data_IF_744154918390
#
_entry.id   IF_744154918390
#
_cell.length_a   1.000
_cell.length_b   1.000
_cell.length_c   1.000
_cell.angle_alpha   90.00
_cell.angle_beta   90.00
_cell.angle_gamma   90.00
#
_symmetry.space_group_name_H-M   'P 1'
#
loop_
_entity.id
_entity.type
_entity.pdbx_description
1 polymer ?
#
# COMPACT_ATOMS: atom_id res chain seq x y z
N UNK A 1 0.43 -51.15 -57.09
CA UNK A 1 -0.80 -51.45 -57.77
C UNK A 1 -1.60 -50.52 -57.24
N UNK A 2 -1.81 -49.61 -58.46
CA UNK A 2 -3.06 -49.98 -59.06
C UNK A 2 -4.90 -50.16 -58.73
N UNK A 3 -5.38 -49.45 -58.64
CA UNK A 3 -6.10 -48.60 -60.06
C UNK A 3 -7.07 -47.18 -59.29
N UNK A 4 -7.27 -46.02 -59.88
CA UNK A 4 -7.82 -45.79 -60.88
C UNK A 4 -9.32 -46.06 -61.06
N UNK A 5 -10.25 -45.40 -60.64
CA UNK A 5 -11.39 -45.02 -61.28
C UNK A 5 -12.35 -43.64 -61.15
N UNK A 6 -12.16 -42.73 -61.77
CA UNK A 6 -13.41 -42.18 -62.45
C UNK A 6 -14.70 -41.82 -62.01
N UNK A 7 -15.39 -40.80 -61.87
CA UNK A 7 -15.94 -40.01 -62.32
C UNK A 7 -17.63 -39.78 -62.21
N UNK A 8 -17.83 -38.45 -61.85
CA UNK A 8 -19.62 -38.08 -62.61
C UNK A 8 -19.40 -36.79 -61.71
N UNK A 9 -19.82 -35.80 -62.80
CA UNK A 9 -20.42 -34.44 -62.26
C UNK A 9 -21.72 -34.48 -62.05
N UNK A 10 -22.15 -33.75 -61.29
CA UNK A 10 -23.33 -33.08 -60.74
C UNK A 10 -23.02 -31.46 -60.39
N UNK A 11 -23.38 -30.51 -61.34
CA UNK A 11 -23.66 -29.14 -61.03
C UNK A 11 -24.86 -29.09 -60.25
N UNK A 12 -24.89 -28.47 -59.02
CA UNK A 12 -26.33 -27.97 -58.58
C UNK A 12 -25.52 -26.89 -57.82
N UNK A 13 -26.66 -25.74 -59.12
CA UNK A 13 -26.30 -24.45 -58.42
C UNK A 13 -27.10 -23.91 -57.76
N UNK A 14 -27.12 -24.07 -56.16
CA UNK A 14 -27.64 -23.90 -55.40
C UNK A 14 -27.16 -21.60 -54.81
N UNK A 15 -28.25 -21.19 -55.57
CA UNK A 15 -28.32 -20.12 -55.17
C UNK A 15 -28.12 -19.09 -53.88
N UNK A 16 -27.03 -18.87 -53.29
CA UNK A 16 -26.90 -18.31 -52.29
C UNK A 16 -27.08 -17.13 -51.88
N UNK A 17 -28.66 -16.88 -51.65
CA UNK A 17 -29.44 -15.67 -50.96
C UNK A 17 -28.42 -15.22 -49.85
N UNK A 18 -27.82 -13.97 -49.56
CA UNK A 18 -26.72 -13.46 -49.17
C UNK A 18 -28.29 -12.17 -48.33
N UNK A 19 -28.26 -13.25 -46.96
CA UNK A 19 -28.65 -12.30 -45.81
C UNK A 19 -27.81 -11.18 -45.17
N UNK A 20 -27.81 -10.40 -45.94
CA UNK A 20 -27.24 -9.29 -44.86
C UNK A 20 -27.29 -9.40 -43.41
N UNK A 21 -27.80 -10.00 -42.57
CA UNK A 21 -27.38 -9.49 -41.19
C UNK A 21 -26.84 -8.65 -40.91
N UNK A 22 -27.67 -7.09 -40.48
CA UNK A 22 -26.85 -6.14 -40.02
C UNK A 22 -27.07 -6.04 -38.64
N UNK A 23 -25.62 -6.52 -37.89
CA UNK A 23 -25.88 -7.16 -36.87
C UNK A 23 -25.41 -5.21 -36.45
N UNK A 24 -26.44 -4.91 -34.85
CA UNK A 24 -26.60 -3.40 -34.41
C UNK A 24 -25.21 -3.04 -34.17
N UNK A 25 -24.53 -2.49 -34.35
CA UNK A 25 -22.81 -2.36 -33.66
C UNK A 25 -23.25 -2.60 -31.81
N UNK A 26 -22.55 -3.21 -31.43
CA UNK A 26 -22.22 -3.32 -30.09
C UNK A 26 -21.74 -1.85 -29.15
N UNK A 27 -22.43 -1.65 -28.46
CA UNK A 27 -22.46 -0.48 -27.22
C UNK A 27 -20.83 -0.37 -27.33
N UNK A 28 -20.16 0.76 -27.55
CA UNK A 28 -19.00 0.75 -27.17
C UNK A 28 -18.25 0.43 -25.85
N UNK A 29 -17.50 -0.62 -25.10
CA UNK A 29 -16.96 -0.31 -23.73
C UNK A 29 -17.05 0.70 -22.77
N UNK A 30 -17.49 1.31 -21.97
CA UNK A 30 -18.00 2.61 -21.43
C UNK A 30 -16.41 2.73 -20.99
N UNK A 31 -15.45 3.75 -21.29
CA UNK A 31 -14.30 3.96 -20.56
C UNK A 31 -14.07 3.52 -19.14
N UNK A 32 -12.78 3.12 -19.23
CA UNK A 32 -13.25 2.38 -17.44
C UNK A 32 -12.36 3.91 -16.35
N UNK A 33 -13.10 3.97 -15.45
CA UNK A 33 -13.04 4.99 -15.06
C UNK A 33 -11.55 5.23 -14.90
N UNK A 34 -11.51 6.68 -14.96
CA UNK A 34 -9.93 7.11 -14.88
C UNK A 34 -9.13 6.21 -13.65
N UNK A 35 -7.58 5.93 -13.15
CA UNK A 35 -7.11 6.17 -11.85
C UNK A 35 -6.81 7.11 -11.27
N UNK A 36 -7.36 6.92 -9.70
CA UNK A 36 -7.74 8.38 -9.01
C UNK A 36 -6.42 8.59 -8.71
N UNK A 37 -6.47 10.18 -8.94
CA UNK A 37 -5.04 10.96 -8.37
C UNK A 37 -4.25 10.31 -7.86
N UNK A 38 -2.78 10.05 -7.51
CA UNK A 38 -1.96 9.64 -6.73
C UNK A 38 -1.49 10.51 -5.95
N UNK A 39 -1.85 10.22 -4.72
CA UNK A 39 -0.90 11.55 -3.08
C UNK A 39 0.05 12.10 -3.91
N UNK A 40 0.33 13.09 -3.44
CA UNK A 40 1.59 13.95 -3.64
C UNK A 40 2.47 13.50 -3.21
N UNK A 41 3.99 12.86 -3.39
CA UNK A 41 5.22 12.72 -2.20
C UNK A 41 4.89 13.42 -0.92
N UNK A 42 4.97 14.85 -0.85
CA UNK A 42 4.92 15.86 0.29
C UNK A 42 3.70 15.25 1.26
N UNK A 43 2.53 14.82 0.21
CA UNK A 43 1.05 14.55 1.80
C UNK A 43 1.70 13.36 2.30
N UNK A 44 2.37 12.40 1.39
CA UNK A 44 2.38 10.99 1.92
C UNK A 44 3.68 10.77 2.68
N UNK A 45 4.71 12.21 2.61
CA UNK A 45 6.11 12.09 3.53
C UNK A 45 4.96 12.41 5.01
N UNK A 46 4.22 13.69 4.66
CA UNK A 46 3.62 14.11 6.27
C UNK A 46 2.31 12.65 6.85
N UNK A 47 2.04 12.06 6.13
CA UNK A 47 1.28 11.01 6.50
C UNK A 47 2.56 9.75 7.30
N UNK A 48 3.37 9.77 6.71
CA UNK A 48 4.91 8.76 7.45
C UNK A 48 4.83 9.50 8.53
N UNK A 49 5.08 10.52 8.87
CA UNK A 49 5.90 11.71 10.28
C UNK A 49 4.35 11.28 11.12
N UNK A 50 2.89 11.32 10.51
CA UNK A 50 2.22 11.28 11.60
C UNK A 50 1.65 9.68 12.27
N UNK A 51 2.45 8.84 11.70
CA UNK A 51 2.43 7.17 11.71
C UNK A 51 3.05 7.04 12.68
N UNK A 52 4.32 7.76 12.72
CA UNK A 52 5.62 7.81 13.67
C UNK A 52 5.52 8.40 15.02
N UNK A 53 4.63 9.86 15.27
CA UNK A 53 3.86 10.24 16.44
C UNK A 53 3.06 9.45 16.89
N UNK A 54 2.23 8.97 16.03
CA UNK A 54 1.22 8.24 16.74
C UNK A 54 1.62 6.84 17.14
N UNK A 55 2.55 6.51 17.07
CA UNK A 55 3.27 5.06 17.30
C UNK A 55 4.26 5.25 18.85
N UNK A 56 4.52 6.82 18.62
CA UNK A 56 5.46 7.20 20.05
C UNK A 56 3.89 7.48 20.94
N UNK A 57 3.26 8.52 20.74
CA UNK A 57 2.57 8.95 21.69
C UNK A 57 1.64 7.23 22.21
N UNK A 58 1.66 6.21 21.21
CA UNK A 58 1.17 4.66 21.82
C UNK A 58 2.14 4.16 22.96
N UNK A 59 3.11 4.26 23.02
CA UNK A 59 4.28 3.56 23.25
C UNK A 59 4.33 4.53 24.91
N UNK A 60 4.34 5.73 24.95
CA UNK A 60 4.27 6.56 26.15
C UNK A 60 3.15 6.23 26.99
N UNK A 61 1.88 6.00 26.65
CA UNK A 61 0.79 6.05 27.01
C UNK A 61 1.17 4.62 28.11
N UNK A 62 1.51 3.16 27.41
CA UNK A 62 1.60 2.16 28.14
C UNK A 62 2.76 1.99 28.75
N UNK A 63 3.76 2.80 28.67
CA UNK A 63 4.60 3.22 29.96
C UNK A 63 3.98 3.62 31.32
N UNK A 64 3.37 4.60 30.52
CA UNK A 64 2.54 5.56 32.18
C UNK A 64 1.60 4.27 32.90
N UNK A 65 0.77 3.64 31.75
CA UNK A 65 -0.26 2.34 32.34
C UNK A 65 0.72 2.08 33.16
N UNK A 66 1.80 0.85 32.58
CA UNK A 66 2.67 0.07 33.25
C UNK A 66 3.06 0.67 34.83
N UNK A 67 3.50 1.86 34.74
CA UNK A 67 4.16 2.45 35.86
C UNK A 67 2.96 2.70 37.07
N UNK A 68 1.94 3.00 36.40
CA UNK A 68 0.56 3.02 37.28
C UNK A 68 0.10 1.72 38.23
N UNK A 69 0.29 0.93 37.01
CA UNK A 69 0.09 -0.78 37.46
C UNK A 69 1.24 -1.35 38.65
N UNK A 70 2.38 -0.35 38.65
CA UNK A 70 3.11 -1.06 39.37
C UNK A 70 4.50 -2.46 39.02
N UNK A 71 4.68 -2.15 37.39
CA UNK A 71 5.20 -2.87 36.91
C UNK A 71 6.61 -2.82 36.79
N UNK A 72 6.84 -1.36 36.56
CA UNK A 72 8.30 -0.15 36.77
C UNK A 72 7.96 0.36 37.64
N UNK A 73 9.14 0.47 38.41
CA UNK A 73 9.56 1.70 39.28
C UNK A 73 9.33 2.97 38.25
N UNK A 74 9.06 4.39 39.11
CA UNK A 74 8.96 5.36 38.77
C UNK A 74 10.38 5.65 37.55
N UNK A 75 11.54 5.69 38.28
CA UNK A 75 12.84 5.67 37.34
C UNK A 75 13.00 5.10 35.91
N UNK A 76 12.50 4.00 36.07
CA UNK A 76 12.31 2.90 34.87
C UNK A 76 11.71 3.40 33.83
N UNK A 77 10.30 3.90 34.08
CA UNK A 77 9.41 4.60 33.01
C UNK A 77 9.96 5.65 32.79
N UNK A 78 10.56 7.02 33.70
CA UNK A 78 11.53 7.64 33.33
C UNK A 78 12.51 7.47 31.96
N UNK A 79 13.30 6.28 32.20
CA UNK A 79 14.35 6.69 31.45
C UNK A 79 13.50 5.74 29.89
N UNK A 80 12.36 5.34 29.74
CA UNK A 80 11.37 4.90 28.40
C UNK A 80 11.00 5.91 28.32
N UNK A 81 10.69 6.83 28.73
CA UNK A 81 10.01 8.40 28.38
C UNK A 81 11.22 9.14 27.61
N UNK A 82 11.90 9.17 28.41
CA UNK A 82 13.78 9.48 27.47
C UNK A 82 13.60 8.90 26.18
N UNK A 83 13.74 7.80 26.36
CA UNK A 83 14.23 7.07 24.68
C UNK A 83 13.39 7.29 23.70
N UNK A 84 12.13 7.48 24.10
CA UNK A 84 11.04 7.69 22.84
C UNK A 84 10.99 9.11 22.59
N UNK A 85 11.03 10.31 23.59
CA UNK A 85 11.40 11.51 23.23
C UNK A 85 12.91 11.90 22.69
N UNK A 86 13.90 11.15 22.49
CA UNK A 86 15.00 10.93 21.75
C UNK A 86 14.75 10.80 19.91
N UNK A 87 13.53 9.55 20.16
CA UNK A 87 12.94 9.29 18.88
C UNK A 87 12.35 10.16 18.13
N UNK A 88 11.60 10.51 18.71
CA UNK A 88 10.61 11.90 18.58
C UNK A 88 11.43 13.18 18.08
N UNK A 89 12.27 13.50 18.91
CA UNK A 89 13.84 14.60 18.32
C UNK A 89 13.84 14.58 17.04
N UNK A 90 14.27 13.08 16.91
CA UNK A 90 15.27 12.68 15.59
C UNK A 90 14.10 12.94 14.44
N UNK A 91 12.73 11.93 14.46
CA UNK A 91 11.96 12.40 13.68
C UNK A 91 11.62 13.87 13.07
N UNK A 92 11.49 15.04 13.64
CA UNK A 92 11.44 15.40 13.79
C UNK A 92 12.27 16.29 13.16
N UNK A 93 13.65 16.44 13.23
CA UNK A 93 14.75 16.51 12.49
C UNK A 93 15.41 16.05 11.22
N UNK A 94 14.95 14.64 10.94
CA UNK A 94 14.61 14.28 9.49
C UNK A 94 13.66 15.02 8.90
N UNK A 95 12.39 15.17 9.34
CA UNK A 95 11.26 15.42 8.61
C UNK A 95 11.49 16.90 8.09
N UNK A 96 12.48 17.79 9.22
CA UNK A 96 12.52 19.49 8.86
C UNK A 96 13.35 19.03 7.23
N UNK A 97 14.43 18.12 7.66
CA UNK A 97 14.97 18.22 5.97
C UNK A 97 13.83 18.32 4.68
N UNK A 98 13.06 17.62 4.83
CA UNK A 98 11.92 17.37 3.50
C UNK A 98 11.17 18.32 3.66
N UNK A 99 10.70 19.32 4.44
CA UNK A 99 9.72 20.06 4.51
C UNK A 99 8.37 19.58 5.39
N UNK A 100 8.89 19.12 6.56
CA UNK A 100 7.76 18.35 7.79
C UNK A 100 7.14 16.72 7.17
N UNK A 101 7.49 16.12 6.30
CA UNK A 101 7.51 14.82 6.09
C UNK A 101 9.04 14.17 5.61
N UNK A 102 8.16 12.46 5.76
CA UNK A 102 9.62 11.47 6.25
C UNK A 102 9.76 10.84 4.63
N UNK A 103 10.76 10.89 4.42
CA UNK A 103 10.98 9.65 3.29
C UNK A 103 10.37 8.26 3.76
N UNK A 104 10.66 7.16 2.61
CA UNK A 104 10.44 5.51 3.28
C UNK A 104 11.82 5.03 3.76
N UNK A 105 12.45 5.54 3.71
CA UNK A 105 14.05 4.74 4.46
C UNK A 105 14.00 5.23 5.72
N UNK A 106 13.62 6.52 6.01
CA UNK A 106 13.67 7.54 7.66
C UNK A 106 12.74 6.69 8.16
N UNK A 107 10.98 6.76 7.88
CA UNK A 107 10.26 5.98 8.31
C UNK A 107 10.77 4.38 9.03
N UNK A 108 11.27 3.98 7.89
CA UNK A 108 11.94 2.50 8.74
C UNK A 108 12.71 2.31 9.62
N UNK A 109 13.66 3.19 9.13
CA UNK A 109 14.74 3.45 10.67
C UNK A 109 13.74 3.72 11.51
N UNK A 110 13.28 4.61 11.80
CA UNK A 110 12.24 5.23 13.16
C UNK A 110 11.62 3.87 13.68
N UNK A 111 10.91 3.40 12.69
CA UNK A 111 10.20 2.26 13.03
C UNK A 111 10.84 0.70 13.60
N UNK A 112 12.09 0.63 13.69
CA UNK A 112 13.39 -0.08 13.95
C UNK A 112 13.25 0.21 15.19
N UNK A 113 13.50 1.45 15.44
CA UNK A 113 13.68 2.33 16.80
C UNK A 113 12.49 2.46 17.83
N UNK A 114 11.87 2.35 17.25
CA UNK A 114 10.04 1.83 17.90
C UNK A 114 10.49 1.09 18.63
N UNK A 115 10.33 -0.32 17.46
CA UNK A 115 9.83 -1.81 17.91
C UNK A 115 11.04 -2.26 19.21
N UNK A 116 12.36 -1.45 18.57
CA UNK A 116 13.20 -1.90 19.95
C UNK A 116 12.80 -1.49 21.20
N UNK A 117 12.21 -0.17 21.37
CA UNK A 117 11.62 0.48 22.72
C UNK A 117 10.44 -0.01 22.89
N UNK A 118 9.19 -0.54 21.92
CA UNK A 118 8.67 -1.46 22.36
C UNK A 118 8.34 -3.03 23.60
N UNK A 119 9.70 -3.57 22.65
CA UNK A 119 10.42 -4.56 23.38
C UNK A 119 10.39 -4.50 24.72
N UNK A 120 11.64 -3.38 24.91
CA UNK A 120 11.85 -3.13 26.38
C UNK A 120 10.49 -2.36 27.20
N UNK A 121 9.69 -1.92 27.03
CA UNK A 121 8.47 -1.69 27.43
C UNK A 121 7.87 -3.00 27.58
N UNK A 122 7.94 -4.49 27.06
CA UNK A 122 7.57 -5.49 27.64
C UNK A 122 5.91 -5.41 26.42
N UNK A 123 6.34 -5.86 25.02
CA UNK A 123 5.52 -5.99 23.69
C UNK A 123 5.85 -7.58 23.60
#
# INVERSE_FOLDING_TARGET
MQRLIRAAACCVLVSSLAACVVTPPRPAPAPAPAPAPRPSPQVVGYERMQQIQGRIDNLSHRVDARVNAGYYPPPQGAALHRRLDVIRQESTDMAAQHGGGLSADEQRVLNQELDTAARAIGE
#
